data_IF_676885105895
#
_entry.id   IF_676885105895
#
_cell.length_a   1.000
_cell.length_b   1.000
_cell.length_c   1.000
_cell.angle_alpha   90.00
_cell.angle_beta   90.00
_cell.angle_gamma   90.00
#
_symmetry.space_group_name_H-M   'P 1'
#
loop_
_entity.id
_entity.type
_entity.pdbx_description
1 polymer ?
#
# COMPACT_ATOMS: atom_id res chain seq x y z
N UNK A 1 -18.26 4.90 -8.13
CA UNK A 1 -18.73 6.37 -7.80
C UNK A 1 -17.30 7.05 -7.43
N UNK A 2 -17.16 8.67 -7.79
CA UNK A 2 -16.05 9.35 -7.47
C UNK A 2 -15.29 9.10 -5.75
N UNK A 3 -14.73 8.87 -5.72
CA UNK A 3 -14.31 8.77 -4.18
C UNK A 3 -15.34 9.96 -3.62
N UNK A 4 -15.69 9.64 -2.79
CA UNK A 4 -16.66 10.80 -1.84
C UNK A 4 -15.20 11.46 -0.96
N UNK A 5 -14.45 12.45 -0.99
CA UNK A 5 -13.45 13.08 -0.45
C UNK A 5 -13.94 13.21 0.61
N UNK A 6 -14.09 13.04 1.99
CA UNK A 6 -14.62 13.23 2.67
C UNK A 6 -14.36 14.57 3.32
N UNK A 7 -14.16 15.68 3.27
CA UNK A 7 -13.32 17.07 4.19
C UNK A 7 -12.90 16.38 5.29
N UNK A 8 -11.77 17.20 5.25
CA UNK A 8 -11.00 17.07 6.37
C UNK A 8 -11.22 18.00 7.44
N UNK A 9 -11.35 18.02 8.45
CA UNK A 9 -11.84 18.66 9.76
C UNK A 9 -10.77 19.52 9.81
N UNK A 10 -11.10 20.75 9.74
CA UNK A 10 -10.09 21.73 9.82
C UNK A 10 -10.84 23.31 9.21
N UNK A 11 -9.93 24.29 9.74
CA UNK A 11 -10.03 25.57 8.86
C UNK A 11 -9.15 25.68 7.45
N UNK A 12 -9.60 26.08 6.20
CA UNK A 12 -8.75 26.34 5.38
C UNK A 12 -7.02 26.87 5.63
N UNK A 13 -6.64 26.16 4.81
CA UNK A 13 -5.12 26.88 4.81
C UNK A 13 -5.24 28.64 4.54
N UNK A 14 -4.92 29.93 5.32
CA UNK A 14 -4.96 31.31 5.04
C UNK A 14 -3.46 31.63 3.97
N UNK A 15 -4.11 32.34 3.24
CA UNK A 15 -3.44 33.31 2.31
C UNK A 15 -2.09 33.30 2.99
N UNK A 16 -1.91 33.89 4.27
CA UNK A 16 -0.34 33.90 5.33
C UNK A 16 0.19 32.34 5.11
N UNK A 17 -0.56 30.94 5.73
CA UNK A 17 -0.05 29.86 5.39
C UNK A 17 0.55 29.71 4.07
N UNK A 18 -0.16 29.89 3.18
CA UNK A 18 0.20 29.18 1.51
C UNK A 18 1.50 30.08 1.35
N UNK A 19 1.51 31.76 1.92
CA UNK A 19 2.84 32.32 1.24
C UNK A 19 4.20 31.65 2.11
N UNK A 20 3.61 31.74 3.30
CA UNK A 20 4.45 30.92 4.36
C UNK A 20 5.54 29.61 3.76
N UNK A 21 4.30 28.38 3.84
CA UNK A 21 4.69 27.21 3.03
C UNK A 21 5.70 27.00 1.54
N UNK A 22 5.26 28.71 0.85
CA UNK A 22 5.98 28.72 -0.69
C UNK A 22 7.27 29.22 -0.32
N UNK A 23 7.59 29.85 0.91
CA UNK A 23 8.72 30.45 0.98
C UNK A 23 9.37 29.20 2.04
N UNK A 24 8.98 28.72 2.39
CA UNK A 24 10.07 27.16 3.70
C UNK A 24 9.91 26.17 2.47
N UNK A 25 9.36 25.85 1.49
CA UNK A 25 9.30 25.11 0.28
C UNK A 25 10.50 25.48 -0.65
N UNK A 26 10.75 26.77 -0.86
CA UNK A 26 12.06 27.06 -1.35
C UNK A 26 13.35 26.93 -1.16
N UNK A 27 13.22 27.33 0.29
CA UNK A 27 14.59 27.16 0.83
C UNK A 27 14.86 25.57 1.59
N UNK A 28 13.75 24.58 1.54
CA UNK A 28 14.28 23.28 2.39
C UNK A 28 14.05 22.31 1.25
N UNK A 29 15.15 21.55 1.34
CA UNK A 29 15.41 20.01 0.48
C UNK A 29 14.42 19.18 0.93
N UNK A 30 13.99 18.64 -0.28
CA UNK A 30 12.80 17.85 -0.09
C UNK A 30 13.06 15.78 -1.14
N UNK A 31 14.62 15.78 -0.43
CA UNK A 31 14.97 14.88 -1.10
C UNK A 31 14.27 13.30 -1.21
N UNK A 32 14.12 13.19 0.15
CA UNK A 32 13.76 11.90 -0.01
C UNK A 32 12.30 11.66 -0.52
N UNK A 33 11.41 12.73 -0.18
CA UNK A 33 10.07 12.98 -1.54
C UNK A 33 10.29 12.69 -2.86
N UNK A 34 11.80 13.63 -3.63
CA UNK A 34 11.74 13.80 -4.97
C UNK A 34 12.42 12.46 -5.22
N UNK A 35 12.96 11.22 -4.31
CA UNK A 35 13.03 10.18 -4.75
C UNK A 35 11.50 9.28 -5.55
N UNK A 36 10.73 9.59 -5.08
CA UNK A 36 9.47 8.65 -5.28
C UNK A 36 9.47 8.74 -7.04
N UNK A 37 9.43 7.63 -7.74
CA UNK A 37 9.55 7.66 -8.97
C UNK A 37 8.20 6.93 -9.80
N UNK A 38 7.63 6.05 -9.25
CA UNK A 38 6.58 4.89 -9.22
C UNK A 38 5.35 5.60 -9.02
N UNK A 39 4.32 5.60 -9.35
CA UNK A 39 2.65 5.20 -9.29
C UNK A 39 1.87 3.98 -9.40
N UNK A 40 1.27 3.56 -8.69
CA UNK A 40 0.82 1.79 -8.62
C UNK A 40 -0.78 2.36 -8.26
N UNK A 41 -1.83 1.80 -8.90
CA UNK A 41 -2.86 1.64 -8.19
C UNK A 41 -3.26 0.23 -8.30
N UNK A 42 -3.58 -0.35 -6.77
CA UNK A 42 -4.16 -1.46 -6.46
C UNK A 42 -5.43 -1.59 -5.57
N UNK A 43 -5.39 -2.58 -5.09
CA UNK A 43 -6.81 -2.86 -3.80
C UNK A 43 -6.38 -3.12 -2.53
N UNK A 44 -6.71 -3.02 -1.70
CA UNK A 44 -6.58 -3.13 -0.28
C UNK A 44 -7.89 -3.87 0.48
N UNK A 45 -7.99 -4.83 1.39
CA UNK A 45 -8.98 -5.40 2.28
C UNK A 45 -8.20 -5.51 4.06
N UNK A 46 -8.86 -4.48 4.44
CA UNK A 46 -8.28 -4.99 5.83
C UNK A 46 -8.04 -6.32 6.07
N UNK A 47 -7.13 -6.77 7.15
CA UNK A 47 -6.73 -8.00 7.17
C UNK A 47 -7.48 -9.26 7.80
N UNK A 48 -8.33 -8.40 8.76
CA UNK A 48 -9.58 -8.85 9.55
C UNK A 48 -11.11 -9.12 9.22
N UNK A 49 -10.88 -8.15 7.82
CA UNK A 49 -12.28 -8.10 7.44
C UNK A 49 -12.04 -7.90 6.06
N UNK A 50 -12.98 -8.45 5.02
CA UNK A 50 -12.61 -8.62 3.58
C UNK A 50 -13.64 -7.81 2.92
N UNK A 51 -14.63 -7.30 3.79
CA UNK A 51 -15.47 -6.53 3.16
C UNK A 51 -15.17 -5.57 3.25
N UNK A 52 -14.45 -4.83 3.42
CA UNK A 52 -14.33 -3.82 3.71
C UNK A 52 -13.00 -3.65 2.70
N UNK A 53 -12.81 -2.94 1.50
CA UNK A 53 -11.87 -2.91 0.60
C UNK A 53 -11.56 -0.72 0.19
N UNK A 54 -10.62 -0.62 -0.13
CA UNK A 54 -9.83 0.29 -0.24
C UNK A 54 -9.28 0.57 -1.70
N UNK A 55 -9.21 1.31 -2.49
CA UNK A 55 -8.80 1.65 -3.62
C UNK A 55 -7.44 2.50 -3.32
N UNK A 56 -5.92 2.20 -3.42
CA UNK A 56 -4.90 2.43 -3.13
C UNK A 56 -4.20 2.09 -4.13
N UNK A 57 -3.66 4.06 -3.49
CA UNK A 57 -2.43 4.39 -4.93
C UNK A 57 -1.46 4.53 -4.31
N UNK A 58 0.06 3.76 -4.37
CA UNK A 58 1.09 3.70 -4.14
C UNK A 58 2.11 4.29 -4.75
N UNK A 59 2.42 5.57 -4.03
CA UNK A 59 3.58 6.29 -4.62
C UNK A 59 5.35 5.79 -3.63
N UNK A 60 5.76 5.31 -5.04
CA UNK A 60 6.81 4.56 -4.36
C UNK A 60 8.53 4.90 -4.65
N UNK A 61 9.17 4.59 -4.08
CA UNK A 61 10.74 4.54 -4.03
C UNK A 61 11.11 3.22 -3.80
N UNK A 62 12.36 2.84 -4.97
CA UNK A 62 13.13 2.16 -4.55
C UNK A 62 14.45 2.34 -3.64
N UNK A 63 14.62 1.21 -2.59
CA UNK A 63 15.71 1.60 -2.02
C UNK A 63 16.69 0.88 -2.71
N UNK A 64 16.24 -0.57 -3.23
CA UNK A 64 17.33 -0.88 -3.94
C UNK A 64 16.64 -1.84 -4.73
N UNK A 65 17.51 -2.88 -5.37
CA UNK A 65 16.28 -4.23 -6.60
C UNK A 65 15.52 -4.83 -5.57
N UNK A 66 15.97 -5.02 -4.59
CA UNK A 66 15.13 -6.36 -3.71
C UNK A 66 14.15 -5.36 -2.07
N UNK A 67 14.03 -4.23 -2.51
CA UNK A 67 13.08 -3.16 -1.41
C UNK A 67 12.70 -1.92 -2.23
N UNK A 68 11.14 -1.79 -2.08
CA UNK A 68 10.72 -0.68 -2.49
C UNK A 68 10.17 -0.29 -1.19
N UNK A 69 9.66 1.12 -0.65
CA UNK A 69 8.90 1.73 0.25
C UNK A 69 8.05 2.88 -0.54
N UNK A 70 6.55 2.91 -0.56
CA UNK A 70 5.41 3.17 -0.89
C UNK A 70 5.15 4.28 0.31
N UNK A 71 4.66 5.30 -0.11
CA UNK A 71 3.43 6.08 0.85
C UNK A 71 1.96 5.39 -0.17
N UNK A 72 1.12 5.28 0.55
CA UNK A 72 -0.34 5.11 -0.19
C UNK A 72 -1.55 6.06 0.17
N UNK A 73 -1.85 6.57 -0.96
CA UNK A 73 -2.91 7.57 -1.06
C UNK A 73 -4.13 6.95 -1.36
N UNK A 74 -5.77 7.42 -1.38
CA UNK A 74 -6.58 7.09 -1.30
C UNK A 74 -7.40 7.82 -2.67
N UNK A 75 -6.36 8.30 -3.28
CA UNK A 75 -6.68 8.75 -4.73
C UNK A 75 -4.79 9.51 -5.34
N UNK A 76 -5.42 9.91 -6.23
CA UNK A 76 -4.02 10.34 -7.24
C UNK A 76 -4.23 11.65 -7.49
N UNK A 77 -5.30 12.28 -7.03
CA UNK A 77 -5.65 13.98 -6.98
C UNK A 77 -4.91 14.66 -5.35
N UNK A 78 -4.49 16.24 -6.19
CA UNK A 78 -3.95 16.96 -5.04
C UNK A 78 -4.62 16.90 -3.87
N UNK A 79 -5.80 16.43 -3.32
CA UNK A 79 -6.76 16.25 -2.02
C UNK A 79 -6.43 15.09 -1.78
N UNK A 80 -5.68 13.99 -2.43
CA UNK A 80 -6.04 12.57 -1.99
C UNK A 80 -5.33 12.67 -0.78
N UNK A 81 -5.74 12.06 0.27
CA UNK A 81 -5.02 11.68 1.65
C UNK A 81 -4.09 10.73 1.98
N UNK A 82 -2.83 11.01 2.31
CA UNK A 82 -2.19 9.78 2.69
C UNK A 82 -2.76 9.01 3.72
N UNK A 83 -3.20 8.02 3.22
CA UNK A 83 -3.45 6.49 4.35
C UNK A 83 -2.50 5.81 4.72
N UNK A 84 -1.71 5.56 4.06
CA UNK A 84 -1.04 4.39 4.63
C UNK A 84 1.03 4.01 4.09
N UNK A 85 1.38 3.47 4.48
CA UNK A 85 2.61 3.12 4.10
C UNK A 85 2.74 1.17 3.61
N UNK A 86 3.20 1.19 2.29
CA UNK A 86 3.60 -0.79 2.01
C UNK A 86 5.23 -0.87 1.96
N UNK A 87 5.57 -1.74 2.66
CA UNK A 87 7.17 -2.20 2.23
C UNK A 87 6.64 -3.82 1.72
N UNK A 88 7.62 -3.77 -0.04
CA UNK A 88 7.72 -4.17 -0.88
C UNK A 88 8.67 -5.19 -1.05
N UNK A 89 9.35 -6.58 -0.56
CA UNK A 89 10.53 -7.10 -0.80
C UNK A 89 10.41 -8.32 -2.17
N UNK A 90 11.75 -8.64 -2.36
CA UNK A 90 12.17 -9.59 -3.08
C UNK A 90 11.41 -10.88 -2.57
N UNK A 91 11.15 -11.87 -3.16
CA UNK A 91 10.89 -13.37 -2.65
C UNK A 91 12.44 -13.94 -1.79
N UNK A 92 13.11 -13.50 -1.74
CA UNK A 92 14.82 -14.02 -0.95
C UNK A 92 14.47 -13.08 0.44
N UNK A 93 14.00 -11.97 0.56
CA UNK A 93 14.09 -10.77 2.10
C UNK A 93 12.88 -11.87 2.50
N UNK A 94 11.62 -12.15 2.01
CA UNK A 94 10.54 -12.52 2.27
C UNK A 94 11.07 -13.99 3.12
N UNK A 95 11.52 -14.79 2.24
CA UNK A 95 11.95 -16.25 2.81
C UNK A 95 12.66 -16.07 3.93
N UNK A 96 13.71 -15.35 4.02
CA UNK A 96 14.82 -14.90 4.99
C UNK A 96 13.96 -14.10 6.50
N UNK A 97 12.76 -13.65 6.62
CA UNK A 97 12.08 -13.27 7.18
C UNK A 97 11.84 -14.06 8.62
N UNK A 98 11.63 -14.15 9.83
CA UNK A 98 11.14 -14.80 10.88
C UNK A 98 9.65 -15.31 10.99
N UNK A 99 9.42 -16.39 11.23
CA UNK A 99 8.28 -17.26 10.58
C UNK A 99 6.57 -16.61 11.43
N UNK A 100 7.35 -16.20 12.08
CA UNK A 100 5.94 -14.79 12.92
C UNK A 100 5.74 -13.76 12.27
N UNK A 101 6.29 -13.05 11.82
CA UNK A 101 6.61 -12.09 10.83
C UNK A 101 5.85 -12.33 9.62
N UNK A 102 6.26 -13.50 8.47
CA UNK A 102 5.55 -13.63 7.66
C UNK A 102 3.81 -13.17 7.03
N UNK A 103 3.07 -13.76 8.24
CA UNK A 103 1.53 -13.73 7.88
C UNK A 103 1.39 -11.77 8.25
N UNK A 104 2.31 -11.06 8.34
CA UNK A 104 1.79 -9.65 7.82
C UNK A 104 1.96 -9.32 6.75
N UNK A 105 2.41 -10.13 5.59
CA UNK A 105 2.65 -9.97 4.41
C UNK A 105 1.71 -10.77 3.28
N UNK A 106 1.89 -10.39 2.41
CA UNK A 106 0.94 -10.81 1.41
C UNK A 106 1.77 -10.53 -0.18
N UNK A 107 1.12 -11.92 -0.99
CA UNK A 107 2.17 -11.96 -2.19
C UNK A 107 0.98 -10.72 -3.23
N UNK A 108 1.82 -10.58 -4.43
CA UNK A 108 1.51 -9.45 -5.49
C UNK A 108 0.81 -9.99 -6.26
N UNK A 109 1.29 -12.08 -6.24
CA UNK A 109 1.69 -12.58 -7.42
C UNK A 109 0.09 -12.09 -8.38
N UNK A 110 -1.14 -12.81 -7.44
CA UNK A 110 -2.68 -12.40 -8.09
C UNK A 110 -3.03 -11.12 -8.97
N UNK A 111 -2.73 -10.31 -7.61
CA UNK A 111 -3.14 -8.90 -8.50
C UNK A 111 -2.22 -8.60 -9.64
N UNK A 112 -0.94 -8.93 -9.61
CA UNK A 112 -0.46 -8.70 -10.94
C UNK A 112 -0.80 -9.40 -12.24
N UNK A 113 -1.16 -10.47 -11.93
CA UNK A 113 -1.75 -11.61 -13.32
C UNK A 113 -3.29 -11.20 -13.46
N UNK A 114 -3.76 -10.88 -12.47
CA UNK A 114 -5.26 -10.47 -12.72
C UNK A 114 -5.73 -9.14 -13.32
N UNK A 115 -4.31 -8.19 -13.77
CA UNK A 115 -4.68 -6.82 -13.98
C UNK A 115 -5.08 -5.73 -13.37
N UNK A 116 -5.39 -6.11 -12.20
CA UNK A 116 -5.66 -5.39 -11.00
C UNK A 116 -4.55 -4.45 -10.55
N UNK A 117 -3.51 -5.06 -10.38
CA UNK A 117 -2.51 -3.72 -9.82
C UNK A 117 -2.17 -3.74 -11.21
N UNK A 118 -1.61 -2.20 -11.83
CA UNK A 118 -1.56 -1.62 -12.65
C UNK A 118 -0.79 -0.16 -12.41
N UNK A 119 0.12 0.58 -13.06
CA UNK A 119 0.51 1.83 -13.41
C UNK A 119 -0.35 2.73 -14.30
N UNK A 120 -0.70 3.83 -13.90
CA UNK A 120 -1.78 4.47 -14.55
C UNK A 120 -1.32 5.50 -15.52
N UNK A 121 -1.86 5.71 -16.32
CA UNK A 121 -1.64 6.31 -17.71
C UNK A 121 0.30 5.24 -18.03
N UNK A 122 0.47 4.79 -17.64
CA UNK A 122 1.42 3.66 -18.47
C UNK A 122 1.24 2.54 -19.38
N UNK A 123 1.45 3.10 -20.66
CA UNK A 123 0.99 2.05 -21.21
C UNK A 123 1.44 0.52 -21.03
N UNK A 124 0.32 -0.47 -21.09
CA UNK A 124 0.90 -1.86 -20.80
C UNK A 124 1.95 -2.30 -21.36
N UNK A 125 2.71 -1.89 -22.61
CA UNK A 125 3.69 -2.81 -22.77
C UNK A 125 5.24 -1.75 -21.93
N UNK A 126 4.82 -1.02 -21.61
CA UNK A 126 5.43 -0.17 -20.99
C UNK A 126 6.57 -0.71 -18.85
N UNK A 127 5.08 -1.26 -18.33
CA UNK A 127 4.58 -1.32 -17.16
C UNK A 127 4.46 -2.79 -16.86
N UNK A 128 4.84 -3.70 -18.41
CA UNK A 128 5.05 -5.08 -18.04
C UNK A 128 6.47 -5.87 -17.66
N UNK A 129 7.68 -5.16 -18.38
CA UNK A 129 8.73 -5.18 -17.36
C UNK A 129 8.67 -5.40 -15.68
N UNK A 130 7.92 -4.31 -15.49
CA UNK A 130 8.29 -3.81 -13.68
C UNK A 130 7.21 -5.17 -13.00
N UNK A 131 5.76 -5.02 -13.44
CA UNK A 131 4.87 -6.18 -13.49
C UNK A 131 5.14 -7.64 -13.11
N UNK A 132 6.30 -8.13 -14.02
CA UNK A 132 6.91 -9.73 -14.23
C UNK A 132 8.03 -8.82 -12.89
N UNK A 133 8.61 -8.30 -12.42
CA UNK A 133 9.35 -8.28 -10.87
C UNK A 133 8.58 -8.26 -9.98
N UNK A 134 7.40 -7.42 -9.97
CA UNK A 134 6.05 -7.14 -8.84
C UNK A 134 5.55 -8.85 -8.96
N UNK A 135 5.49 -9.38 -9.59
CA UNK A 135 4.69 -10.60 -9.92
C UNK A 135 5.49 -11.52 -8.64
N UNK A 136 6.89 -11.32 -8.30
CA UNK A 136 7.69 -12.11 -7.58
C UNK A 136 7.16 -11.59 -5.79
N UNK A 137 7.11 -10.49 -5.84
CA UNK A 137 7.02 -9.84 -4.64
C UNK A 137 6.39 -10.08 -3.49
N UNK A 138 6.78 -9.57 -2.37
CA UNK A 138 5.35 -9.34 -1.14
C UNK A 138 5.61 -8.36 -0.63
N UNK A 139 4.19 -7.98 0.02
CA UNK A 139 4.06 -6.75 0.72
C UNK A 139 3.78 -6.45 1.68
N UNK A 140 4.19 -5.83 2.89
CA UNK A 140 3.34 -5.55 4.14
C UNK A 140 2.64 -3.85 4.51
N UNK A 141 1.55 -4.04 4.06
CA UNK A 141 0.91 -2.62 4.24
C UNK A 141 0.07 -2.30 5.25
N UNK A 142 0.05 -1.57 5.93
CA UNK A 142 -0.67 -0.58 6.65
C UNK A 142 -1.15 0.90 6.82
N UNK A 143 -2.33 0.89 6.77
CA UNK A 143 -3.34 1.57 6.38
C UNK A 143 -3.53 2.44 7.65
N UNK A 144 -3.30 4.18 8.20
CA UNK A 144 -3.53 4.66 9.13
C UNK A 144 -5.10 5.53 9.18
N UNK A 145 -5.47 5.58 8.14
CA UNK A 145 -6.36 6.46 7.91
C UNK A 145 -7.87 5.41 7.20
N UNK A 146 -8.69 5.39 8.06
CA UNK A 146 -9.79 4.28 7.27
C UNK A 146 -10.74 5.30 6.37
N UNK A 147 -10.33 5.27 5.57
CA UNK A 147 -11.25 6.04 4.56
C UNK A 147 -12.45 5.90 4.38
N UNK A 148 -13.23 4.64 4.17
CA UNK A 148 -14.71 4.11 3.73
C UNK A 148 -15.12 3.96 5.17
N UNK A 149 -14.55 4.32 6.31
CA UNK A 149 -16.07 4.79 7.14
C UNK A 149 -16.58 6.44 7.14
N UNK A 150 -15.39 6.95 6.23
CA UNK A 150 -15.93 8.41 6.48
C UNK A 150 -16.02 9.05 7.70
N UNK A 151 -14.50 8.74 7.89
CA UNK A 151 -14.41 9.57 8.86
C UNK A 151 -13.14 11.21 8.76
N UNK A 152 -13.35 12.06 8.89
CA UNK A 152 -12.59 13.26 8.56
C UNK A 152 -11.61 13.91 9.06
N UNK A 153 -10.81 12.93 10.08
CA UNK A 153 -9.68 12.59 10.49
C UNK A 153 -9.20 11.00 10.99
N UNK A 154 -7.86 10.86 10.76
CA UNK A 154 -7.35 9.43 10.79
C UNK A 154 -7.47 8.80 12.12
N UNK A 155 -8.81 8.74 12.63
CA UNK A 155 -9.10 7.96 13.92
C UNK A 155 -8.64 6.38 13.82
N UNK A 156 -8.31 5.85 15.19
CA UNK A 156 -8.29 4.36 15.54
C UNK A 156 -7.00 4.18 15.12
N UNK A 157 -6.37 3.12 15.60
CA UNK A 157 -5.21 1.98 15.49
C UNK A 157 -4.92 1.92 14.13
N UNK A 158 -3.41 1.97 13.45
CA UNK A 158 -2.98 1.37 12.08
C UNK A 158 -3.99 -0.11 11.99
N UNK A 159 -4.31 -0.52 11.04
CA UNK A 159 -4.86 -2.04 10.44
C UNK A 159 -4.01 -2.24 9.21
N UNK A 160 -3.55 -3.67 9.53
CA UNK A 160 -3.00 -4.51 8.77
C UNK A 160 -3.71 -4.84 7.47
N UNK A 161 -3.10 -4.20 6.18
CA UNK A 161 -4.03 -4.59 4.89
C UNK A 161 -3.42 -5.61 3.98
N UNK A 162 -4.27 -6.00 3.34
CA UNK A 162 -3.28 -7.08 2.65
C UNK A 162 -4.47 -7.33 1.24
N UNK A 163 -3.61 -8.05 0.68
CA UNK A 163 -4.00 -7.76 -0.74
C UNK A 163 -4.92 -9.30 -1.50
N UNK A 164 -5.37 -8.90 -2.23
CA UNK A 164 -6.47 -10.30 -3.18
C UNK A 164 -5.58 -11.07 -4.00
N UNK A 165 -5.60 -12.32 -4.25
CA UNK A 165 -5.04 -13.53 -3.55
C UNK A 165 -6.14 -15.15 -4.78
N UNK A 166 -7.68 -14.65 -5.19
CA UNK A 166 -8.22 -15.50 -6.06
C UNK A 166 -9.38 -14.30 -7.09
N UNK A 167 -9.68 -15.42 -7.25
CA UNK A 167 -11.03 -14.41 -8.46
C UNK A 167 -12.31 -14.56 -7.01
N UNK A 168 -13.50 -13.08 -7.73
CA UNK A 168 -14.66 -13.24 -6.57
C UNK A 168 -14.26 -12.35 -5.80
N UNK A 169 -13.16 -11.87 -5.17
CA UNK A 169 -12.75 -11.28 -3.42
C UNK A 169 -12.77 -9.76 -4.12
N UNK A 170 -12.65 -9.40 -5.70
CA UNK A 170 -13.01 -7.71 -5.54
C UNK A 170 -14.22 -7.64 -5.69
N UNK A 171 -14.71 -6.19 -5.68
CA UNK A 171 -16.16 -5.65 -5.85
C UNK A 171 -16.26 -5.11 -6.88
N UNK A 172 -17.62 -6.04 -7.93
CA UNK A 172 -17.59 -5.63 -9.06
C UNK A 172 -17.47 -4.46 -9.99
N UNK A 173 -18.62 -3.74 -8.88
CA UNK A 173 -18.83 -1.94 -9.04
C UNK A 173 -17.75 -1.17 -8.90
N UNK A 174 -16.62 -1.87 -7.79
CA UNK A 174 -15.57 -1.18 -7.77
C UNK A 174 -13.99 -1.58 -9.09
N UNK A 175 -14.78 -2.58 -9.34
CA UNK A 175 -13.26 -3.07 -10.68
C UNK A 175 -13.86 -2.31 -11.90
N UNK A 176 -15.27 -1.91 -12.00
CA UNK A 176 -16.00 -1.00 -13.30
C UNK A 176 -15.85 0.32 -12.99
N UNK A 177 -15.87 0.81 -12.08
CA UNK A 177 -15.01 2.11 -11.91
C UNK A 177 -14.24 2.47 -12.36
N UNK A 178 -13.26 1.58 -11.62
CA UNK A 178 -11.59 1.80 -12.42
C UNK A 178 -11.31 1.69 -13.38
N UNK A 179 -11.87 0.32 -14.48
CA UNK A 179 -11.78 -0.05 -15.79
C UNK A 179 -11.99 1.41 -16.39
N UNK A 180 -13.26 1.97 -15.82
CA UNK A 180 -14.06 3.17 -16.76
C UNK A 180 -13.13 4.77 -16.83
N UNK A 181 -12.47 5.12 -15.13
CA UNK A 181 -12.05 5.89 -15.36
C UNK A 181 -10.57 5.70 -15.80
N UNK A 182 -9.68 4.59 -15.23
CA UNK A 182 -8.73 4.76 -16.29
C UNK A 182 -8.16 4.18 -17.68
N UNK A 183 -9.61 3.91 -18.20
CA UNK A 183 -10.12 3.21 -19.70
C UNK A 183 -8.88 1.88 -19.89
N UNK A 184 -9.12 0.88 -18.77
CA UNK A 184 -8.11 0.10 -18.82
C UNK A 184 -9.46 -1.45 -18.87
N UNK A 185 -8.64 -2.47 -18.98
CA UNK A 185 -9.90 -3.65 -19.05
C UNK A 185 -8.47 -4.41 -18.09
N UNK A 186 -9.39 -5.34 -17.13
CA UNK A 186 -8.42 -5.82 -16.16
C UNK A 186 -8.38 -7.52 -16.36
N UNK A 187 -9.51 -8.00 -17.26
CA UNK A 187 -9.50 -9.09 -17.99
C UNK A 187 -8.29 -9.12 -19.11
N UNK A 188 -8.17 -8.02 -19.93
CA UNK A 188 -7.39 -8.17 -21.47
C UNK A 188 -6.35 -7.71 -20.44
N UNK A 189 -5.67 -7.17 -19.62
CA UNK A 189 -4.33 -7.04 -18.52
C UNK A 189 -4.20 -8.64 -18.02
N UNK A 190 -5.07 -9.32 -17.56
CA UNK A 190 -5.06 -10.50 -17.47
C UNK A 190 -4.53 -11.58 -18.79
N UNK A 191 -4.86 -11.76 -19.23
CA UNK A 191 -4.43 -12.19 -20.52
C UNK A 191 -3.46 -12.23 -20.88
N UNK A 192 -3.24 -10.50 -21.16
CA UNK A 192 -1.79 -10.23 -21.66
C UNK A 192 -0.48 -10.80 -20.94
N UNK A 193 -1.07 -10.98 -19.75
CA UNK A 193 0.00 -11.28 -18.23
C UNK A 193 -0.03 -12.75 -18.14
N UNK A 194 -0.52 -13.72 -18.77
CA UNK A 194 -0.60 -14.86 -18.71
C UNK A 194 0.78 -15.81 -18.27
N UNK A 195 1.41 -15.23 -19.37
CA UNK A 195 2.42 -15.33 -19.57
C UNK A 195 3.80 -15.33 -17.90
N UNK A 196 3.11 -14.58 -16.98
CA UNK A 196 4.23 -13.66 -15.96
C UNK A 196 4.05 -15.46 -14.65
N UNK A 197 5.29 -15.45 -14.76
CA UNK A 197 5.81 -16.45 -13.02
C UNK A 197 5.89 -15.53 -11.91
N UNK A 198 5.00 -16.47 -11.36
CA UNK A 198 4.81 -15.70 -9.73
C UNK A 198 6.54 -16.21 -8.98
N UNK A 199 6.16 -15.94 -7.43
CA UNK A 199 7.61 -16.65 -6.97
C UNK A 199 8.21 -17.77 -7.17
N UNK A 200 9.49 -17.87 -7.06
CA UNK A 200 9.94 -19.23 -7.75
C UNK A 200 10.13 -20.52 -7.22
N UNK A 201 9.81 -20.06 -5.46
CA UNK A 201 8.95 -21.27 -4.90
C UNK A 201 7.49 -21.60 -4.39
N UNK A 202 6.90 -20.41 -5.26
CA UNK A 202 5.44 -20.79 -5.13
C UNK A 202 5.07 -19.99 -4.33
N UNK A 203 3.76 -19.46 -3.70
CA UNK A 203 3.18 -18.63 -2.80
C UNK A 203 3.34 -18.65 -1.38
N UNK A 204 4.34 -18.14 -0.73
CA UNK A 204 4.52 -19.40 0.96
C UNK A 204 3.74 -19.38 1.70
N UNK A 205 3.21 -20.30 2.37
CA UNK A 205 1.78 -20.88 3.14
C UNK A 205 2.04 -19.75 4.26
N UNK A 206 2.83 -19.56 5.17
CA UNK A 206 2.54 -18.35 5.69
C UNK A 206 2.25 -17.07 5.38
N UNK A 207 2.33 -16.84 4.61
CA UNK A 207 1.99 -15.52 3.73
C UNK A 207 0.10 -15.16 3.91
N UNK A 208 -0.43 -14.25 3.10
CA UNK A 208 -1.61 -13.96 2.84
C UNK A 208 -2.57 -14.32 4.11
N UNK A 209 -2.12 -13.67 5.20
CA UNK A 209 -2.77 -14.22 6.45
C UNK A 209 -3.22 -15.74 6.44
N UNK A 210 -2.63 -16.98 7.08
CA UNK A 210 -2.80 -18.07 6.60
C UNK A 210 -4.51 -18.60 6.97
N UNK A 211 -5.07 -18.20 6.23
CA UNK A 211 -6.84 -18.12 6.60
C UNK A 211 -7.45 -17.98 7.67
N UNK A 212 -6.39 -16.91 8.69
CA UNK A 212 -6.84 -16.08 9.75
C UNK A 212 -6.77 -14.42 9.54
N UNK A 213 -7.89 -14.31 9.74
CA UNK A 213 -7.85 -13.04 10.24
C UNK A 213 -6.80 -11.96 11.19
N UNK A 214 -6.22 -10.95 10.79
CA UNK A 214 -5.43 -10.29 11.88
C UNK A 214 -5.61 -8.62 12.17
N UNK A 215 -5.66 -8.25 13.78
CA UNK A 215 -6.33 -7.07 14.13
C UNK A 215 -5.26 -6.80 15.23
N UNK A 216 -4.31 -5.36 14.48
CA UNK A 216 -3.76 -4.44 15.83
C UNK A 216 -4.81 -4.52 17.27
N UNK A 217 -3.83 -4.11 18.35
CA UNK A 217 -4.82 -4.03 19.29
C UNK A 217 -3.76 -3.49 20.39
N UNK A 218 -4.64 -2.60 20.92
CA UNK A 218 -3.76 -1.22 21.99
C UNK A 218 -3.14 -2.25 23.37
N UNK A 219 -2.77 -1.97 23.82
CA UNK A 219 -2.34 -2.34 25.61
C UNK A 219 -1.52 -1.23 26.11
N UNK A 220 -2.00 -1.47 27.21
CA UNK A 220 -0.80 -0.06 28.33
C UNK A 220 0.15 -1.55 28.88
N UNK A 221 1.49 -1.23 29.07
CA UNK A 221 2.37 -1.39 29.37
C UNK A 221 3.35 -0.31 30.31
N UNK A 222 4.03 -0.81 31.29
CA UNK A 222 4.68 -0.29 32.14
C UNK A 222 5.57 0.42 31.36
N UNK A 223 6.22 1.71 32.14
CA UNK A 223 7.55 2.55 31.27
C UNK A 223 8.16 2.07 32.25
N UNK A 224 9.14 1.58 32.21
CA UNK A 224 10.38 2.01 33.24
C UNK A 224 11.39 2.82 33.19
N UNK A 225 11.46 3.80 34.46
CA UNK A 225 12.43 5.05 34.45
C UNK A 225 13.87 4.45 33.57
N UNK A 226 14.37 5.46 32.83
CA UNK A 226 15.98 5.39 32.28
C UNK A 226 16.77 4.98 33.19
N UNK A 227 16.96 4.79 34.49
CA UNK A 227 17.90 4.42 35.36
C UNK A 227 17.58 2.93 35.76
N UNK A 228 16.53 2.27 35.58
CA UNK A 228 16.57 0.70 35.21
C UNK A 228 17.47 -0.33 34.50
N UNK A 229 17.77 0.39 33.64
CA UNK A 229 18.61 -0.68 32.52
C UNK A 229 20.33 -0.15 33.11
N UNK A 230 20.70 -1.96 33.54
CA UNK A 230 22.05 -2.06 33.67
C UNK A 230 23.02 -1.35 32.86
N UNK A 231 24.17 -0.95 33.08
CA UNK A 231 24.84 -0.06 31.81
C UNK A 231 25.95 -1.21 32.14
N UNK A 232 25.95 -2.53 31.21
CA UNK A 232 26.69 -3.37 30.58
C UNK A 232 28.08 -2.23 30.24
N UNK A 233 28.96 -2.03 31.24
CA UNK A 233 30.55 -1.74 30.67
C UNK A 233 31.28 -2.43 29.92
N UNK A 234 31.58 -2.52 28.96
CA UNK A 234 32.29 -3.49 27.74
C UNK A 234 33.62 -2.55 28.49
#
# INVERSE_FOLDING_TARGET
MASTHVNVSGKPAETSTALLETAAAAIQGFDPINKIHQHLCAFHFYGDDMTRQVEAHHFCSHQNEEMRQCLIYDGEGPRAKLIGVEYIVSEALFLALPDDEKPLWHSHEYEVKSGMLFMPQVPGAVQRPDMEQVCKTYGKTYHFWQVDRGDELPLSLPQLMMAFTRDGQLRQELAKDIERRYEISFEEEREKRRYMAGPDHGIHPLANGPGKGRRLALREVDVPPVGSVPRAFI
#
